data_IF_827630525256
#
_entry.id   IF_827630525256
#
_cell.length_a   1.000
_cell.length_b   1.000
_cell.length_c   1.000
_cell.angle_alpha   90.00
_cell.angle_beta   90.00
_cell.angle_gamma   90.00
#
_symmetry.space_group_name_H-M   'P 1'
#
loop_
_entity.id
_entity.type
_entity.pdbx_description
1 polymer ?
#
# COMPACT_ATOMS: atom_id res chain seq x y z
N UNK A 1 21.17 12.22 9.46
CA UNK A 1 19.67 12.06 8.67
C UNK A 1 18.90 13.28 8.66
N UNK A 2 19.10 14.11 9.46
CA UNK A 2 18.08 15.37 8.88
C UNK A 2 18.33 16.27 7.68
N UNK A 3 19.99 16.41 7.87
CA UNK A 3 20.71 17.44 6.30
C UNK A 3 20.33 16.19 5.00
N UNK A 4 20.65 15.04 5.38
CA UNK A 4 20.75 14.18 4.02
C UNK A 4 19.37 13.80 3.70
N UNK A 5 18.47 14.04 4.48
CA UNK A 5 16.64 14.16 3.87
C UNK A 5 16.80 15.80 3.55
N UNK A 6 16.76 16.74 3.85
CA UNK A 6 16.76 17.39 3.12
C UNK A 6 17.31 17.79 1.99
N UNK A 7 18.90 17.35 1.71
CA UNK A 7 19.54 17.32 0.62
C UNK A 7 18.74 16.37 -0.55
N UNK A 8 18.25 14.96 -0.29
CA UNK A 8 17.33 14.49 -1.35
C UNK A 8 16.26 15.15 -1.79
N UNK A 9 15.50 15.46 -0.82
CA UNK A 9 14.69 16.67 -0.84
C UNK A 9 14.61 17.72 -1.62
N UNK A 10 15.99 18.02 -2.27
CA UNK A 10 15.76 19.49 -2.42
C UNK A 10 16.49 18.64 -4.17
N UNK A 11 17.38 17.64 -4.37
CA UNK A 11 17.40 16.46 -5.48
C UNK A 11 16.40 15.98 -5.82
N UNK A 12 15.34 15.88 -5.34
CA UNK A 12 13.99 15.41 -6.41
C UNK A 12 13.13 16.58 -6.37
N UNK A 13 13.27 17.92 -6.12
CA UNK A 13 12.45 18.60 -6.12
C UNK A 13 11.47 19.21 -5.23
N UNK A 14 11.03 17.97 -4.15
CA UNK A 14 9.92 17.81 -3.56
C UNK A 14 9.10 16.59 -3.71
N UNK A 15 9.37 16.52 -4.82
CA UNK A 15 8.20 15.14 -5.30
C UNK A 15 7.43 14.85 -4.68
N UNK A 16 6.02 14.61 -4.85
CA UNK A 16 5.28 14.07 -3.64
C UNK A 16 4.97 12.78 -4.43
N UNK A 17 5.28 12.48 -5.44
CA UNK A 17 4.48 10.86 -6.26
C UNK A 17 6.12 10.09 -5.29
N UNK A 18 7.15 10.37 -4.96
CA UNK A 18 8.32 9.12 -4.61
C UNK A 18 7.97 9.05 -3.31
N UNK A 19 8.21 8.43 -2.64
CA UNK A 19 8.62 7.82 -1.31
C UNK A 19 9.89 7.24 -1.29
N UNK A 20 10.72 7.43 0.44
CA UNK A 20 11.66 7.01 0.83
C UNK A 20 11.49 6.07 2.00
N UNK A 21 12.38 4.97 1.50
CA UNK A 21 12.21 4.16 3.25
C UNK A 21 14.09 4.10 3.25
N UNK A 22 14.60 4.99 4.00
CA UNK A 22 15.68 5.09 4.20
C UNK A 22 16.46 4.42 5.95
N UNK A 23 15.16 3.70 6.69
CA UNK A 23 15.09 3.05 7.66
C UNK A 23 16.56 1.82 8.00
N UNK A 24 16.44 1.53 8.77
CA UNK A 24 17.51 -0.14 9.08
C UNK A 24 16.43 -1.02 8.65
N UNK A 25 17.18 -1.63 8.12
CA UNK A 25 16.40 -3.30 7.17
C UNK A 25 16.84 -4.08 8.36
N UNK A 26 15.39 -4.55 8.90
CA UNK A 26 15.18 -5.78 10.00
C UNK A 26 14.40 -6.74 9.25
N UNK A 27 14.61 -8.33 10.17
CA UNK A 27 14.08 -9.34 9.77
C UNK A 27 12.52 -9.02 9.54
N UNK A 28 12.11 -8.01 10.68
CA UNK A 28 10.65 -8.29 10.69
C UNK A 28 9.77 -8.25 9.10
N UNK A 29 9.58 -9.36 8.22
CA UNK A 29 9.39 -9.21 7.23
C UNK A 29 7.64 -9.09 6.69
N UNK A 30 7.17 -8.70 8.05
CA UNK A 30 5.69 -7.70 7.92
C UNK A 30 6.16 -6.31 7.45
N UNK A 31 7.12 -5.91 8.31
CA UNK A 31 7.23 -4.08 7.95
C UNK A 31 7.88 -4.33 6.18
N UNK A 32 8.83 -5.09 6.25
CA UNK A 32 9.96 -4.45 5.22
C UNK A 32 9.21 -5.23 3.62
N UNK A 33 8.07 -5.91 3.90
CA UNK A 33 7.11 -6.05 2.49
C UNK A 33 5.93 -4.90 2.25
N UNK A 34 5.97 -4.06 2.98
CA UNK A 34 5.08 -2.54 3.06
C UNK A 34 5.25 -1.95 1.35
N UNK A 35 6.77 -2.07 1.38
CA UNK A 35 6.81 -1.19 0.26
C UNK A 35 6.49 -1.53 -1.19
N UNK A 36 6.27 -2.96 -1.06
CA UNK A 36 6.34 -4.25 -2.43
C UNK A 36 4.97 -4.25 -2.12
N UNK A 37 4.06 -4.15 -1.94
CA UNK A 37 3.14 -4.81 -1.63
C UNK A 37 1.90 -3.05 -2.00
N UNK A 38 0.80 -3.64 -2.83
CA UNK A 38 -0.21 -2.22 -2.60
C UNK A 38 -1.46 -3.01 -1.58
N UNK A 39 -1.91 -2.31 -0.42
CA UNK A 39 -3.05 -2.63 -0.15
C UNK A 39 -4.51 -2.60 -1.02
N UNK A 40 -5.25 -3.77 -1.21
CA UNK A 40 -6.58 -3.74 -2.27
C UNK A 40 -7.68 -3.81 -1.02
N UNK A 41 -9.22 -3.25 -0.91
CA UNK A 41 -10.29 -3.48 -0.74
C UNK A 41 -11.06 -4.02 -1.50
N UNK A 42 -11.74 -4.91 -1.92
CA UNK A 42 -12.81 -5.45 -2.81
C UNK A 42 -14.27 -5.59 -1.47
N UNK A 43 -15.08 -4.51 -2.67
CA UNK A 43 -16.67 -5.27 -1.45
C UNK A 43 -17.56 -5.21 -3.19
N UNK A 44 -18.12 -6.33 -2.84
CA UNK A 44 -19.20 -7.07 -3.53
C UNK A 44 -20.68 -7.35 -2.98
N UNK A 45 -21.46 -6.75 -3.33
CA UNK A 45 -22.65 -6.58 -3.23
C UNK A 45 -23.45 -8.08 -3.67
N UNK A 46 -23.70 -8.79 -2.27
CA UNK A 46 -24.07 -9.78 -2.53
C UNK A 46 -26.24 -10.09 -2.77
N UNK A 47 -26.84 -9.19 -3.43
CA UNK A 47 -27.84 -9.26 -3.46
C UNK A 47 -27.96 -8.90 -4.78
N UNK A 48 -28.88 -9.61 -5.72
CA UNK A 48 -29.66 -9.22 -6.72
C UNK A 48 -31.36 -8.80 -6.97
N UNK A 49 -31.24 -7.30 -6.71
CA UNK A 49 -32.61 -6.81 -6.80
C UNK A 49 -33.35 -7.20 -5.69
N UNK A 50 -32.56 -7.31 -4.36
CA UNK A 50 -33.01 -7.66 -3.06
C UNK A 50 -32.93 -8.69 -2.93
N UNK A 51 -32.59 -9.62 -3.93
CA UNK A 51 -32.42 -11.33 -3.47
C UNK A 51 -31.07 -11.54 -2.89
N UNK A 52 -30.80 -12.48 -2.59
CA UNK A 52 -29.40 -12.90 -2.03
C UNK A 52 -28.64 -13.65 -3.65
N UNK A 53 -27.81 -13.86 -3.56
CA UNK A 53 -27.07 -14.14 -4.93
C UNK A 53 -25.65 -14.73 -4.16
N UNK A 54 -25.15 -15.94 -5.17
CA UNK A 54 -24.02 -16.19 -4.19
C UNK A 54 -23.22 -16.32 -5.52
N UNK A 55 -23.41 -15.77 -6.27
CA UNK A 55 -22.41 -16.43 -7.91
C UNK A 55 -20.81 -15.92 -7.20
N UNK A 56 -20.53 -14.92 -6.34
CA UNK A 56 -19.19 -14.58 -5.78
C UNK A 56 -18.77 -15.62 -4.86
N UNK A 57 -19.60 -16.16 -4.08
CA UNK A 57 -19.41 -17.19 -2.73
C UNK A 57 -18.01 -17.94 -2.71
N UNK A 58 -17.45 -18.42 -4.13
CA UNK A 58 -16.56 -19.03 -4.41
C UNK A 58 -15.17 -18.60 -4.14
N UNK A 59 -14.91 -17.23 -4.23
CA UNK A 59 -14.34 -16.39 -4.45
C UNK A 59 -13.95 -15.36 -3.30
N UNK A 60 -14.78 -15.13 -2.26
CA UNK A 60 -14.50 -14.73 -1.23
C UNK A 60 -14.55 -15.84 0.93
#
# INVERSE_FOLDING_TARGET
>A
MASLHRALAAAVAGDPDLAVYDGEVTSAGRLELLPFVHEQAISITAHRFGTPDDWSADVI
#
